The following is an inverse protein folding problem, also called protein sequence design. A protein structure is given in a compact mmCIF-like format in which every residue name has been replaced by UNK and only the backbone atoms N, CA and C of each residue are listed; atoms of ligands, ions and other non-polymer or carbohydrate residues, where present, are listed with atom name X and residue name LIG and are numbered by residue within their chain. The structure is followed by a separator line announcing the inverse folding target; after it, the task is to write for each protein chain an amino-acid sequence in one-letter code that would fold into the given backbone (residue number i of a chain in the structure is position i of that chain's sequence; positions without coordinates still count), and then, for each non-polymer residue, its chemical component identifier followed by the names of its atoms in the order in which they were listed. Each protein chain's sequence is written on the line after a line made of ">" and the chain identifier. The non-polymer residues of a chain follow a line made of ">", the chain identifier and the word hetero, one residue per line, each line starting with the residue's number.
data_IF_607860056308
#
_entry.id   IF_607860056308
#
_cell.length_a   1.000
_cell.length_b   1.000
_cell.length_c   1.000
_cell.angle_alpha   90.00
_cell.angle_beta   90.00
_cell.angle_gamma   90.00
#
_symmetry.space_group_name_H-M   'P 1'
#
loop_
_entity.id
_entity.type
_entity.pdbx_description
1 polymer ?
#
# COMPACT_ATOMS: atom_id res chain seq x y z
N UNK A 1 -34.76 -28.80 10.78
CA UNK A 1 -34.02 -27.02 10.77
C UNK A 1 -33.20 -26.85 11.54
N UNK A 2 -32.84 -27.19 12.58
CA UNK A 2 -31.21 -26.63 13.54
C UNK A 2 -30.23 -27.61 11.98
N UNK A 3 -30.40 -28.61 11.62
CA UNK A 3 -28.86 -28.91 10.93
C UNK A 3 -28.98 -27.97 9.63
N UNK A 4 -30.17 -27.48 9.16
CA UNK A 4 -29.80 -26.68 7.69
C UNK A 4 -29.35 -24.81 8.10
N UNK A 5 -29.87 -24.88 9.72
CA UNK A 5 -29.22 -23.13 10.52
C UNK A 5 -27.27 -23.38 10.78
N UNK A 6 -27.42 -24.40 11.13
CA UNK A 6 -25.90 -24.98 11.50
C UNK A 6 -25.18 -25.33 9.77
N UNK A 7 -25.70 -25.48 8.71
CA UNK A 7 -24.73 -25.81 7.40
C UNK A 7 -24.54 -24.51 6.31
N UNK A 8 -25.85 -23.74 7.12
CA UNK A 8 -25.98 -22.36 6.18
C UNK A 8 -25.03 -21.40 6.96
N UNK A 9 -24.65 -21.68 8.40
CA UNK A 9 -23.67 -20.57 8.76
C UNK A 9 -22.37 -21.24 8.59
N UNK A 10 -22.24 -22.41 8.51
CA UNK A 10 -21.13 -22.95 8.22
C UNK A 10 -20.27 -22.37 6.94
N UNK A 11 -21.86 -22.32 6.00
CA UNK A 11 -21.14 -22.16 4.50
C UNK A 11 -20.89 -20.86 4.88
N UNK A 12 -21.55 -19.47 5.15
CA UNK A 12 -21.18 -18.26 5.65
C UNK A 12 -19.81 -17.85 5.88
N UNK A 13 -19.32 -18.50 6.98
CA UNK A 13 -18.05 -18.52 7.50
C UNK A 13 -16.82 -19.39 6.68
N UNK A 14 -17.45 -19.81 5.99
CA UNK A 14 -16.43 -20.62 4.75
C UNK A 14 -16.13 -19.59 3.74
N UNK A 15 -17.13 -18.90 3.05
CA UNK A 15 -17.23 -17.89 2.12
C UNK A 15 -16.45 -16.77 2.64
N UNK A 16 -16.41 -16.15 3.73
CA UNK A 16 -15.80 -15.08 4.59
C UNK A 16 -14.80 -14.94 4.49
N UNK A 17 -13.95 -16.25 4.62
CA UNK A 17 -12.70 -16.25 5.00
C UNK A 17 -11.76 -16.42 3.29
N UNK A 18 -12.60 -16.77 2.10
CA UNK A 18 -12.15 -16.52 0.94
C UNK A 18 -12.00 -14.72 0.77
N UNK A 19 -12.42 -13.82 1.30
CA UNK A 19 -12.77 -12.34 1.16
C UNK A 19 -10.89 -12.14 1.04
N UNK A 20 -10.38 -12.58 1.94
CA UNK A 20 -8.74 -11.73 1.76
C UNK A 20 -8.41 -11.58 0.14
N UNK A 21 -8.05 -10.59 -0.51
CA UNK A 21 -7.70 -10.15 -1.50
C UNK A 21 -6.22 -10.31 -1.70
N UNK A 22 -6.10 -11.20 -2.73
CA UNK A 22 -4.40 -11.91 -3.43
C UNK A 22 -4.08 -10.29 -3.80
N UNK A 23 -3.29 -9.67 -3.03
CA UNK A 23 -2.78 -8.52 -3.76
C UNK A 23 -0.62 -8.93 -3.77
N UNK A 24 -0.46 -9.08 -4.82
CA UNK A 24 1.21 -9.01 -4.61
C UNK A 24 2.01 -8.10 -3.82
N UNK A 25 2.55 -8.40 -3.17
CA UNK A 25 3.50 -7.22 -2.44
C UNK A 25 4.78 -7.83 -2.96
N UNK A 26 5.79 -7.17 -3.17
CA UNK A 26 6.68 -7.32 -4.24
C UNK A 26 8.09 -6.01 -3.19
N UNK A 27 8.83 -6.77 -2.27
CA UNK A 27 9.70 -5.58 -1.79
C UNK A 27 11.44 -5.84 -2.52
N UNK A 28 11.66 -4.36 -3.12
CA UNK A 28 13.22 -4.51 -3.86
C UNK A 28 13.94 -4.22 -2.84
N UNK A 29 14.19 -4.98 -1.05
CA UNK A 29 14.64 -4.30 -0.43
C UNK A 29 16.17 -4.86 -0.35
N UNK A 30 17.22 -4.39 -0.38
CA UNK A 30 18.97 -5.37 -0.67
C UNK A 30 18.59 -5.72 0.63
N UNK A 31 18.82 -7.02 0.74
CA UNK A 31 18.48 -8.36 1.93
C UNK A 31 19.66 -7.82 3.05
N UNK A 32 20.35 -7.17 3.30
CA UNK A 32 21.46 -6.61 4.06
C UNK A 32 21.57 -5.00 4.37
N UNK A 33 20.80 -4.29 3.68
CA UNK A 33 20.57 -2.56 4.31
C UNK A 33 19.76 -2.84 6.15
N UNK A 34 20.81 -2.20 6.69
CA UNK A 34 20.14 -2.11 7.84
C UNK A 34 19.79 -0.48 7.74
N UNK A 35 18.56 -0.29 8.06
CA UNK A 35 17.93 1.11 8.06
C UNK A 35 17.99 1.64 9.19
N UNK A 36 18.09 0.97 10.66
CA UNK A 36 17.93 1.30 11.86
C UNK A 36 18.85 2.91 11.98
N UNK A 37 19.67 3.34 11.30
CA UNK A 37 20.16 4.65 11.67
C UNK A 37 19.45 6.11 10.83
N UNK A 38 18.36 5.58 10.74
CA UNK A 38 17.29 6.39 9.92
C UNK A 38 15.68 6.67 10.82
N UNK A 39 16.05 7.73 11.32
CA UNK A 39 14.46 7.92 12.66
C UNK A 39 13.74 9.09 11.90
N UNK A 40 14.28 9.97 10.33
CA UNK A 40 13.00 10.84 10.21
C UNK A 40 12.46 9.98 8.93
N UNK A 41 11.26 10.76 8.01
CA UNK A 41 11.30 10.40 6.61
C UNK A 41 10.23 11.79 6.25
N UNK A 42 10.70 11.93 4.42
CA UNK A 42 9.26 13.52 4.37
C UNK A 42 9.33 13.04 2.47
N UNK A 43 7.86 13.41 2.74
CA UNK A 43 7.60 13.26 1.17
C UNK A 43 8.42 14.04 0.20
N UNK A 44 8.32 13.67 -1.25
CA UNK A 44 8.50 13.71 -2.21
C UNK A 44 7.85 14.49 -3.11
N UNK A 45 7.78 15.38 -3.92
CA UNK A 45 6.60 15.46 -4.85
C UNK A 45 6.78 14.64 -6.18
N UNK A 46 6.03 13.57 -6.37
CA UNK A 46 6.49 12.41 -7.46
C UNK A 46 5.89 13.58 -8.67
N UNK A 47 7.43 14.12 -9.52
CA UNK A 47 7.77 14.39 -10.96
C UNK A 47 6.45 13.82 -11.95
N UNK A 48 5.47 14.49 -12.23
CA UNK A 48 4.31 13.96 -12.93
C UNK A 48 4.89 13.46 -14.47
N UNK A 49 5.36 12.48 -15.19
CA UNK A 49 5.78 12.35 -15.66
C UNK A 49 5.97 12.70 -17.15
N UNK A 50 6.09 13.42 -18.21
CA UNK A 50 5.67 14.56 -19.57
C UNK A 50 5.15 13.28 -20.34
N UNK A 51 5.53 12.06 -20.37
CA UNK A 51 5.71 11.37 -21.70
C UNK A 51 4.29 9.87 -22.01
N UNK A 52 3.68 10.53 -20.55
CA UNK A 52 2.39 9.73 -20.92
C UNK A 52 1.02 9.55 -20.12
N UNK A 53 0.41 10.75 -20.32
CA UNK A 53 -0.58 10.91 -19.06
C UNK A 53 -2.13 10.18 -18.94
N UNK A 54 -1.77 8.87 -19.91
CA UNK A 54 -2.39 8.00 -19.81
C UNK A 54 -2.45 6.89 -18.51
N UNK A 55 -1.92 6.87 -17.73
CA UNK A 55 -1.15 5.44 -17.11
C UNK A 55 -1.18 6.21 -15.55
N UNK A 56 -0.98 7.32 -15.43
CA UNK A 56 -1.13 8.08 -13.79
C UNK A 56 -2.67 8.55 -13.58
N UNK A 57 -3.25 7.39 -12.75
CA UNK A 57 -4.21 7.97 -12.44
C UNK A 57 -4.01 8.92 -11.00
N UNK A 58 -4.54 10.33 -12.06
CA UNK A 58 -4.35 11.60 -10.57
C UNK A 58 -5.70 11.68 -10.05
N UNK A 59 -5.77 11.41 -8.75
CA UNK A 59 -7.02 11.58 -8.40
C UNK A 59 -6.50 12.08 -6.56
N UNK A 60 -7.14 13.09 -6.19
CA UNK A 60 -6.29 13.82 -5.24
C UNK A 60 -6.88 12.96 -3.38
N UNK A 61 -8.49 12.44 -4.16
CA UNK A 61 -8.45 12.02 -2.50
C UNK A 61 -7.68 10.34 -2.63
N UNK A 62 -7.56 9.70 -3.82
CA UNK A 62 -6.18 8.55 -3.55
C UNK A 62 -5.17 8.99 -3.25
N UNK A 63 -4.24 10.38 -3.55
CA UNK A 63 -3.15 10.40 -3.23
C UNK A 63 -3.24 10.52 -1.59
N UNK A 64 -4.17 11.22 -1.19
CA UNK A 64 -4.20 11.59 0.25
C UNK A 64 -4.45 10.42 1.01
N UNK A 65 -5.35 9.13 0.43
CA UNK A 65 -5.67 7.93 1.27
C UNK A 65 -3.78 7.15 0.81
N UNK A 66 -3.11 7.36 0.09
CA UNK A 66 -2.28 6.29 0.02
C UNK A 66 -0.96 6.88 0.70
N UNK A 67 -0.77 8.32 0.74
CA UNK A 67 0.11 9.44 1.83
C UNK A 67 -0.42 8.65 3.54
N UNK A 68 -1.49 8.91 3.68
CA UNK A 68 -1.98 8.61 4.93
C UNK A 68 -1.91 7.07 5.58
N UNK A 69 -2.27 6.30 4.44
CA UNK A 69 -1.64 4.80 4.68
C UNK A 69 -0.61 4.51 4.98
N UNK A 70 0.16 4.87 4.08
CA UNK A 70 1.91 4.55 4.32
C UNK A 70 2.41 5.52 5.38
N UNK A 71 1.80 7.15 5.79
CA UNK A 71 2.75 7.74 6.73
C UNK A 71 2.43 6.69 8.20
N UNK A 72 1.16 6.28 7.95
CA UNK A 72 0.71 5.68 9.27
C UNK A 72 1.71 4.17 9.60
N UNK A 73 1.75 3.70 8.48
CA UNK A 73 2.36 2.23 8.23
C UNK A 73 4.42 2.49 8.67
N UNK A 74 4.69 4.00 8.10
CA UNK A 74 6.19 4.47 8.46
C UNK A 74 5.96 5.07 10.28
N UNK A 75 4.88 5.42 10.83
CA UNK A 75 4.51 5.83 12.06
C UNK A 75 4.82 4.99 12.81
N UNK A 76 3.95 3.37 12.56
CA UNK A 76 3.87 2.60 13.32
C UNK A 76 5.66 1.85 13.23
N UNK A 77 6.61 2.08 12.06
CA UNK A 77 7.82 1.76 12.42
C UNK A 77 8.70 2.28 13.34
N UNK A 78 8.35 3.63 13.98
CA UNK A 78 9.17 4.27 14.96
C UNK A 78 9.68 5.47 14.17
N UNK A 79 9.19 5.85 12.95
CA UNK A 79 9.74 7.01 12.23
C UNK A 79 9.16 7.96 12.32
N UNK A 80 9.60 9.47 12.06
CA UNK A 80 9.11 10.60 12.45
C UNK A 80 8.65 11.93 11.18
N UNK A 81 7.52 11.70 11.36
CA UNK A 81 7.62 13.14 9.63
C UNK A 81 8.65 14.27 10.12
N UNK A 82 9.57 14.86 9.07
CA UNK A 82 10.98 16.07 9.08
C UNK A 82 11.15 16.98 7.72
N UNK A 83 10.55 17.91 8.01
CA UNK A 83 11.15 19.03 7.24
C UNK A 83 12.94 18.54 6.47
N UNK A 84 13.82 18.57 7.45
CA UNK A 84 14.45 17.74 7.21
C UNK A 84 15.01 16.32 7.35
N UNK A 85 14.85 15.23 6.17
CA UNK A 85 14.11 14.07 6.45
C UNK A 85 15.27 13.29 6.21
N UNK A 86 15.75 12.61 6.83
CA UNK A 86 16.78 11.18 6.76
C UNK A 86 16.74 9.72 5.64
N UNK A 87 15.22 10.00 5.25
CA UNK A 87 14.72 9.06 4.49
C UNK A 87 13.86 9.88 3.07
N UNK A 88 13.88 10.06 1.91
CA UNK A 88 12.97 10.60 1.25
C UNK A 88 11.80 9.45 0.67
N UNK A 89 10.66 9.63 0.89
CA UNK A 89 9.69 8.89 -0.06
C UNK A 89 8.47 9.37 -0.86
N UNK A 90 8.20 8.78 -1.80
CA UNK A 90 7.85 8.56 -3.02
C UNK A 90 7.05 7.71 -3.56
N UNK A 91 5.72 8.37 -3.88
CA UNK A 91 4.90 6.86 -4.44
C UNK A 91 4.40 7.29 -6.34
N UNK A 92 4.73 6.06 -6.86
CA UNK A 92 3.96 6.38 -8.31
C UNK A 92 2.71 5.27 -8.48
N UNK A 93 1.56 6.06 -8.96
CA UNK A 93 0.66 5.04 -9.50
C UNK A 93 0.90 4.75 -10.76
N UNK A 94 0.45 3.22 -11.25
CA UNK A 94 0.24 3.20 -13.19
C UNK A 94 -1.30 2.68 -13.02
N UNK A 95 -1.79 3.05 -14.11
CA UNK A 95 -2.89 2.42 -14.18
C UNK A 95 -2.68 1.54 -15.80
N UNK A 96 -3.24 0.66 -15.92
CA UNK A 96 -3.24 -0.29 -17.19
C UNK A 96 -3.90 -1.28 -17.14
N UNK A 97 -3.89 -2.02 -18.26
CA UNK A 97 -4.11 -3.53 -18.58
C UNK A 97 -3.05 -4.54 -17.64
N UNK A 98 -3.55 -4.82 -16.14
CA UNK A 98 -2.97 -5.11 -15.25
C UNK A 98 -2.38 -6.38 -15.84
N UNK A 99 -1.09 -6.71 -15.91
CA UNK A 99 -0.15 -7.81 -15.81
C UNK A 99 -0.42 -8.73 -14.72
N UNK A 100 -1.59 -9.83 -14.66
CA UNK A 100 -1.30 -10.86 -13.84
C UNK A 100 -0.12 -11.91 -14.24
N UNK A 101 0.74 -11.31 -13.39
CA UNK A 101 2.16 -12.26 -13.98
C UNK A 101 1.73 -13.48 -12.36
#
# INVERSE_FOLDING_TARGET
>A
MKKVINIGLLLFIVTSLTACSNYKYYTAAKNKTNLSAYRTFGWVETQKPTNNPKKIYANDIAEENIKDAATGALKAKGLTESTEPDLLVNYTTMTGRGYKT
#
